data_IF_355214688713
#
_entry.id   IF_355214688713
#
_cell.length_a   1.000
_cell.length_b   1.000
_cell.length_c   1.000
_cell.angle_alpha   90.00
_cell.angle_beta   90.00
_cell.angle_gamma   90.00
#
_symmetry.space_group_name_H-M   'P 1'
#
loop_
_entity.id
_entity.type
_entity.pdbx_description
1 polymer ?
#
# COMPACT_ATOMS: atom_id res chain seq x y z
N UNK A 1 -22.89 -1.35 -0.53
CA UNK A 1 -21.85 -0.96 -0.26
C UNK A 1 -21.03 -0.80 -2.16
N UNK A 2 -21.59 -0.81 -2.87
CA UNK A 2 -20.87 -0.64 -4.09
C UNK A 2 -20.58 0.88 -4.88
N UNK A 3 -20.98 1.83 -4.56
CA UNK A 3 -21.38 2.85 -5.18
C UNK A 3 -20.19 3.92 -4.69
N UNK A 4 -19.19 3.41 -3.67
CA UNK A 4 -18.09 4.68 -3.00
C UNK A 4 -16.98 5.16 -3.84
N UNK A 5 -16.46 3.70 -4.71
CA UNK A 5 -15.69 4.02 -5.93
C UNK A 5 -16.02 3.76 -6.82
N UNK A 6 -15.74 5.04 -8.00
CA UNK A 6 -16.25 4.72 -9.15
C UNK A 6 -15.09 3.50 -9.62
N UNK A 7 -15.91 2.59 -10.59
CA UNK A 7 -16.16 1.82 -11.55
C UNK A 7 -14.64 1.57 -12.28
N UNK A 8 -13.75 1.01 -11.48
CA UNK A 8 -12.29 0.65 -11.75
C UNK A 8 -12.30 -0.11 -13.08
N UNK A 9 -12.06 0.12 -14.28
CA UNK A 9 -11.99 -0.79 -15.55
C UNK A 9 -10.98 -1.06 -15.97
N UNK A 10 -10.04 -2.16 -15.38
CA UNK A 10 -8.25 -2.26 -15.99
C UNK A 10 -7.95 -2.93 -15.07
N UNK A 11 -7.15 -4.00 -14.47
CA UNK A 11 -6.76 -4.57 -13.75
C UNK A 11 -6.06 -3.14 -12.29
N UNK A 12 -5.42 -3.91 -11.41
CA UNK A 12 -5.09 -3.06 -10.82
C UNK A 12 -3.48 -3.03 -10.51
N UNK A 13 -2.87 -1.85 -11.66
CA UNK A 13 -1.76 -1.52 -12.17
C UNK A 13 -0.88 -0.83 -11.08
N UNK A 14 -1.13 -1.70 -9.97
CA UNK A 14 -0.21 -0.99 -8.83
C UNK A 14 1.51 -0.33 -8.77
N UNK A 15 1.73 -1.54 -9.68
CA UNK A 15 3.46 -1.68 -10.23
C UNK A 15 3.48 0.08 -11.03
N UNK A 16 2.79 0.41 -12.00
CA UNK A 16 2.67 1.74 -12.68
C UNK A 16 2.35 2.79 -11.58
N UNK A 17 1.34 2.56 -10.46
CA UNK A 17 1.12 4.01 -9.34
C UNK A 17 2.50 4.10 -8.79
N UNK A 18 3.05 2.54 -8.06
CA UNK A 18 4.12 2.90 -7.60
C UNK A 18 5.30 3.84 -8.36
N UNK A 19 5.65 3.44 -9.72
CA UNK A 19 6.40 3.94 -10.40
C UNK A 19 6.23 5.46 -10.84
N UNK A 20 4.88 5.87 -10.79
CA UNK A 20 4.66 7.25 -10.80
C UNK A 20 4.77 8.34 -9.58
N UNK A 21 4.93 7.88 -8.56
CA UNK A 21 5.25 8.49 -6.89
C UNK A 21 6.81 8.49 -7.18
N UNK A 22 7.86 7.96 -7.89
CA UNK A 22 9.20 7.45 -8.29
C UNK A 22 9.56 8.93 -7.68
N UNK A 23 9.61 9.71 -8.91
CA UNK A 23 10.16 10.58 -9.70
C UNK A 23 9.43 12.17 -8.52
N UNK A 24 8.26 11.99 -7.63
CA UNK A 24 7.52 12.96 -6.75
C UNK A 24 7.93 12.96 -5.40
N UNK A 25 8.37 14.21 -4.93
CA UNK A 25 8.59 14.23 -3.38
C UNK A 25 7.36 13.71 -2.48
N UNK A 26 7.99 12.67 -1.55
CA UNK A 26 6.80 12.20 -0.95
C UNK A 26 7.69 11.50 0.58
N UNK A 27 6.97 11.29 1.75
CA UNK A 27 7.64 11.27 2.69
C UNK A 27 7.27 9.75 3.22
N UNK A 28 5.95 9.26 2.79
CA UNK A 28 5.08 8.04 2.80
C UNK A 28 4.44 7.31 1.43
N UNK A 29 4.46 6.47 1.85
CA UNK A 29 3.57 5.64 0.42
C UNK A 29 3.22 4.78 1.17
N UNK A 30 1.71 5.20 1.04
CA UNK A 30 0.43 3.86 1.74
C UNK A 30 -0.49 3.27 0.08
N UNK A 31 -0.30 1.99 0.48
CA UNK A 31 -1.15 1.29 -0.79
C UNK A 31 -1.94 0.24 -0.18
N UNK A 32 -3.64 0.76 -0.41
CA UNK A 32 -4.24 -0.20 0.22
C UNK A 32 -4.72 -1.06 -1.38
N UNK A 33 -4.72 -2.28 -1.22
CA UNK A 33 -5.43 -3.04 -2.31
C UNK A 33 -5.70 -4.35 -1.33
N UNK A 34 -7.04 -4.65 -2.12
CA UNK A 34 -7.43 -6.26 -1.96
C UNK A 34 -7.24 -7.33 -2.84
N UNK A 35 -6.30 -7.27 -3.99
CA UNK A 35 -5.98 -7.71 -5.34
C UNK A 35 -5.04 -8.63 -5.00
N UNK A 36 -5.26 -10.23 -4.99
CA UNK A 36 -4.74 -11.41 -4.61
C UNK A 36 -3.67 -11.48 -6.05
N UNK A 37 -2.25 -10.60 -6.33
CA UNK A 37 -1.79 -10.86 -7.50
C UNK A 37 -2.23 -9.97 -8.66
N UNK A 38 -1.68 -9.42 -9.44
CA UNK A 38 -0.40 -9.78 -10.23
C UNK A 38 0.41 -8.75 -10.49
N UNK A 39 1.49 -7.88 -10.15
CA UNK A 39 2.91 -7.75 -10.63
C UNK A 39 3.81 -7.39 -9.74
N UNK A 40 5.01 -7.26 -9.65
CA UNK A 40 6.03 -6.90 -9.35
C UNK A 40 6.00 -5.53 -8.72
N UNK A 41 5.32 -4.79 -7.86
CA UNK A 41 5.28 -3.68 -7.76
C UNK A 41 6.37 -2.42 -7.35
N UNK A 42 7.58 -3.37 -6.86
CA UNK A 42 8.83 -3.04 -6.50
C UNK A 42 9.50 -2.17 -5.20
N UNK A 43 10.10 -1.66 -4.71
CA UNK A 43 10.11 -1.26 -3.33
C UNK A 43 9.92 0.67 -3.74
N UNK A 44 9.43 0.84 -2.06
CA UNK A 44 9.92 2.12 -2.17
C UNK A 44 10.62 2.83 -2.84
N UNK A 45 10.64 4.36 -2.99
CA UNK A 45 11.34 5.23 -3.02
C UNK A 45 12.26 5.07 -1.64
N UNK A 46 14.23 5.28 -1.68
CA UNK A 46 14.78 5.18 -0.84
C UNK A 46 14.33 6.06 0.13
N UNK A 47 14.51 6.08 1.59
CA UNK A 47 14.16 7.05 2.47
C UNK A 47 12.63 7.12 2.70
N UNK A 48 11.74 6.55 1.91
CA UNK A 48 10.39 7.01 1.88
C UNK A 48 10.16 5.59 2.86
N UNK A 49 8.73 5.86 3.62
CA UNK A 49 8.18 4.75 4.56
C UNK A 49 6.82 4.14 3.75
N UNK A 50 7.55 2.75 3.30
CA UNK A 50 6.05 1.99 2.47
C UNK A 50 5.45 1.46 3.39
N UNK A 51 4.06 1.43 3.05
CA UNK A 51 3.24 0.51 3.99
C UNK A 51 2.59 0.37 2.84
N UNK A 52 2.30 -1.51 3.27
CA UNK A 52 1.01 -1.56 2.21
C UNK A 52 -0.24 -3.04 2.94
N UNK A 53 -1.25 -2.51 2.97
CA UNK A 53 -2.17 -2.95 3.58
C UNK A 53 -3.24 -3.98 2.11
N UNK A 54 -3.42 -4.79 2.94
CA UNK A 54 -4.19 -5.95 2.32
C UNK A 54 -5.62 -5.39 3.27
N UNK A 55 -6.52 -5.16 2.37
CA UNK A 55 -7.85 -5.04 2.41
C UNK A 55 -8.81 -6.10 2.38
N UNK A 56 -8.21 -7.41 2.19
CA UNK A 56 -8.73 -8.50 2.45
C UNK A 56 -8.43 -9.14 3.52
N UNK A 57 -8.98 -10.19 3.98
CA UNK A 57 -8.08 -11.32 5.04
C UNK A 57 -7.81 -12.17 5.12
N UNK A 58 -7.45 -12.18 3.87
CA UNK A 58 -6.49 -13.24 3.09
C UNK A 58 -4.79 -13.24 3.14
N UNK A 59 -4.55 -14.18 3.51
CA UNK A 59 -2.65 -13.75 3.65
C UNK A 59 -1.78 -13.71 2.92
N UNK A 60 -2.49 -14.19 1.24
CA UNK A 60 -1.34 -13.65 0.46
C UNK A 60 -1.20 -12.59 -0.21
N UNK A 61 -0.28 -12.18 0.72
CA UNK A 61 0.34 -11.20 0.28
C UNK A 61 1.32 -11.01 -0.97
N UNK A 62 1.07 -10.05 -2.16
CA UNK A 62 2.25 -9.49 -2.52
C UNK A 62 2.89 -8.48 -2.67
N UNK A 63 4.33 -8.44 -2.77
CA UNK A 63 4.70 -6.75 -2.57
C UNK A 63 6.40 -7.26 -2.36
N UNK A 64 7.25 -7.91 -3.28
CA UNK A 64 8.40 -7.80 -2.87
C UNK A 64 9.38 -6.58 -2.91
N UNK A 65 10.35 -6.26 -1.86
CA UNK A 65 10.65 -5.38 -1.58
C UNK A 65 10.53 -4.62 0.18
N UNK A 66 11.09 -3.63 0.58
CA UNK A 66 10.95 -2.63 2.02
C UNK A 66 9.91 -2.10 2.35
N UNK A 67 8.55 -3.17 2.00
CA UNK A 67 7.36 -2.59 2.59
C UNK A 67 7.08 -3.24 4.05
N UNK A 68 6.58 -2.48 4.92
CA UNK A 68 5.64 -2.45 6.37
C UNK A 68 4.51 -3.12 5.66
N UNK A 69 4.04 -4.62 5.60
CA UNK A 69 3.09 -4.93 5.50
C UNK A 69 1.85 -4.80 6.78
N UNK A 70 0.42 -4.95 6.30
CA UNK A 70 -0.70 -5.01 7.42
C UNK A 70 -1.51 -5.93 6.40
N UNK A 71 -2.05 -6.38 7.25
CA UNK A 71 -3.20 -7.11 6.95
C UNK A 71 -4.87 -6.62 7.77
N UNK A 72 -5.58 -7.01 7.14
CA UNK A 72 -6.91 -6.63 8.00
C UNK A 72 -6.99 -4.84 7.35
N UNK A 73 -8.13 -4.27 6.94
CA UNK A 73 -8.42 -3.16 7.08
C UNK A 73 -9.60 -2.39 8.12
N UNK A 74 -8.95 -1.68 9.31
CA UNK A 74 -9.55 -1.59 10.46
C UNK A 74 -9.35 0.41 10.44
N UNK A 75 -9.83 1.49 10.71
CA UNK A 75 -10.10 2.68 10.50
C UNK A 75 -8.43 2.40 11.94
N UNK A 76 -8.24 1.85 13.00
CA UNK A 76 -6.76 1.53 13.36
C UNK A 76 -5.86 1.49 12.82
N UNK A 77 -5.91 0.89 11.52
CA UNK A 77 -4.70 0.97 10.81
C UNK A 77 -4.13 2.56 10.46
N UNK A 78 -4.24 3.35 10.44
CA UNK A 78 -3.87 4.68 10.31
C UNK A 78 -3.18 5.26 11.67
N UNK A 79 -3.98 4.48 13.00
CA UNK A 79 -3.17 5.28 14.15
C UNK A 79 -2.09 4.56 14.71
N UNK A 80 -2.16 2.63 14.08
CA UNK A 80 -0.83 1.87 13.79
C UNK A 80 0.35 2.69 13.23
N UNK A 81 -0.05 3.09 12.30
CA UNK A 81 0.98 3.51 11.35
C UNK A 81 1.52 4.97 11.98
N UNK A 82 0.28 6.12 12.60
CA UNK A 82 1.56 7.14 13.70
C UNK A 82 2.17 6.89 14.48
N UNK A 83 1.76 5.49 15.40
CA UNK A 83 2.72 5.15 16.19
C UNK A 83 3.99 4.40 15.93
N UNK A 84 3.98 3.83 14.61
CA UNK A 84 4.82 3.02 14.39
C UNK A 84 6.27 4.14 14.11
N UNK A 85 5.68 5.38 13.19
CA UNK A 85 6.34 6.77 13.02
C UNK A 85 6.84 7.14 14.11
N UNK A 86 6.36 7.15 15.10
CA UNK A 86 6.73 8.26 16.20
C UNK A 86 7.66 7.36 16.83
N UNK A 87 7.94 6.23 17.16
CA UNK A 87 8.77 5.27 17.43
C UNK A 87 9.91 5.21 17.45
N UNK A 88 9.68 5.38 15.92
CA UNK A 88 11.11 5.15 14.77
C UNK A 88 12.06 6.75 14.59
N UNK A 89 11.39 7.60 15.58
CA UNK A 89 12.27 9.17 15.34
C UNK A 89 12.91 9.74 16.44
#
# INVERSE_FOLDING_TARGET
>A
MRDAIGRPHGGTHLGAAVRYFQDRPHNRLIVLTDEEGQDPVGAPRRGVQGYMINVASTERSVGFGDWTRLTGFSEQVLSWIQVQETASA
#
